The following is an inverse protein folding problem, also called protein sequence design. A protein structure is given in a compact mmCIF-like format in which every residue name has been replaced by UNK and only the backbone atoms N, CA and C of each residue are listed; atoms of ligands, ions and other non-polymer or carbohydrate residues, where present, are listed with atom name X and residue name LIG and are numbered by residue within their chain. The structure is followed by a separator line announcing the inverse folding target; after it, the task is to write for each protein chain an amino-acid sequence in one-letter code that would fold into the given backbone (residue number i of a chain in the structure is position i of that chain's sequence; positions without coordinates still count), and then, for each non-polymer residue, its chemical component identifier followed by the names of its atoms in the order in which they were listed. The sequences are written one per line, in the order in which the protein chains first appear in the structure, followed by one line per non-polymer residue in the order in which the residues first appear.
data_IF_204704945873
#
_entry.id   IF_204704945873
#
_cell.length_a   1.000
_cell.length_b   1.000
_cell.length_c   1.000
_cell.angle_alpha   90.00
_cell.angle_beta   90.00
_cell.angle_gamma   90.00
#
_symmetry.space_group_name_H-M   'P 1'
#
loop_
_entity.id
_entity.type
_entity.pdbx_description
1 polymer ?
#
# COMPACT_ATOMS: atom_id res chain seq x y z
N UNK A 1 32.34 -13.70 -24.23
CA UNK A 1 32.17 -13.80 -23.26
C UNK A 1 32.78 -13.22 -22.08
N UNK A 2 32.34 -12.41 -21.55
CA UNK A 2 32.83 -11.40 -20.23
C UNK A 2 31.93 -12.25 -19.13
N UNK A 3 32.70 -12.43 -17.76
CA UNK A 3 32.32 -12.75 -16.90
C UNK A 3 31.99 -11.98 -15.49
N UNK A 4 30.88 -11.80 -15.13
CA UNK A 4 30.29 -10.86 -14.32
C UNK A 4 30.81 -11.89 -13.10
N UNK A 5 31.55 -10.86 -12.22
CA UNK A 5 31.88 -11.51 -10.69
C UNK A 5 30.74 -10.62 -9.98
N UNK A 6 30.05 -11.47 -9.50
CA UNK A 6 28.89 -10.38 -8.34
C UNK A 6 29.69 -10.55 -7.37
N UNK A 7 30.29 -9.65 -6.53
CA UNK A 7 30.86 -9.76 -5.66
C UNK A 7 29.88 -9.51 -4.30
N UNK A 8 29.88 -10.44 -3.25
CA UNK A 8 29.16 -10.68 -2.11
C UNK A 8 29.97 -9.78 -1.00
N UNK A 9 29.50 -8.94 -0.85
CA UNK A 9 29.90 -8.14 0.75
C UNK A 9 29.17 -8.55 1.50
N UNK A 10 30.14 -9.13 2.77
CA UNK A 10 30.05 -9.67 4.18
C UNK A 10 29.42 -9.29 4.73
N UNK A 11 28.64 -9.21 5.65
CA UNK A 11 28.46 -8.79 7.11
C UNK A 11 29.46 -8.11 7.60
N UNK A 12 29.19 -6.65 8.38
CA UNK A 12 30.17 -5.98 8.82
C UNK A 12 28.93 -5.78 10.66
N UNK A 13 29.15 -6.80 11.87
CA UNK A 13 28.30 -6.31 12.65
C UNK A 13 29.45 -5.10 13.68
N UNK A 14 28.77 -3.79 13.54
CA UNK A 14 29.42 -2.89 14.36
C UNK A 14 28.45 -2.67 15.83
N UNK A 15 29.20 -3.34 16.90
CA UNK A 15 28.78 -2.64 17.97
C UNK A 15 29.39 -1.52 18.18
N UNK A 16 29.11 -0.09 18.49
CA UNK A 16 29.15 1.21 18.90
C UNK A 16 28.89 1.15 20.43
N UNK A 17 29.85 0.81 21.34
CA UNK A 17 29.79 1.22 22.73
C UNK A 17 29.69 2.79 22.91
N UNK A 18 28.78 3.28 24.04
CA UNK A 18 28.82 4.35 24.18
C UNK A 18 29.34 4.93 25.42
N UNK A 19 29.97 5.97 25.49
CA UNK A 19 30.37 6.85 26.55
C UNK A 19 29.85 7.91 26.13
N UNK A 20 29.04 8.83 27.01
CA UNK A 20 29.25 10.45 28.30
C UNK A 20 28.94 11.73 26.72
N UNK A 21 28.06 12.18 27.07
CA UNK A 21 28.15 13.68 27.22
C UNK A 21 26.89 13.81 27.05
N UNK A 22 25.81 14.46 28.66
CA UNK A 22 24.55 14.69 28.37
C UNK A 22 24.94 16.27 27.33
N UNK A 23 23.62 16.93 26.76
CA UNK A 23 23.83 18.56 26.24
C UNK A 23 22.43 18.20 25.84
N UNK A 24 21.61 19.29 26.83
CA UNK A 24 20.13 19.05 26.84
C UNK A 24 19.69 20.07 25.65
N UNK A 25 19.32 20.00 24.43
CA UNK A 25 19.03 21.46 23.51
C UNK A 25 17.50 20.36 23.31
N UNK A 26 16.41 20.93 23.50
CA UNK A 26 14.99 20.04 23.05
C UNK A 26 15.02 20.67 21.25
N UNK A 27 15.59 19.77 20.34
CA UNK A 27 14.76 20.20 19.24
C UNK A 27 14.16 19.17 18.69
N UNK A 28 12.66 19.65 18.51
CA UNK A 28 11.76 19.20 17.66
C UNK A 28 12.04 18.45 16.52
N UNK A 29 12.90 18.13 15.61
CA UNK A 29 13.35 17.91 14.98
C UNK A 29 13.33 16.55 14.18
N UNK A 30 11.93 15.60 13.58
CA UNK A 30 11.61 14.68 13.33
C UNK A 30 13.03 14.21 12.18
N UNK A 31 13.72 13.31 12.59
CA UNK A 31 14.76 12.66 12.19
C UNK A 31 14.44 12.13 10.54
N UNK A 32 14.93 13.13 9.47
CA UNK A 32 14.73 12.67 8.25
C UNK A 32 15.42 11.21 8.15
N UNK A 33 14.64 10.28 7.89
CA UNK A 33 14.94 8.77 7.69
C UNK A 33 14.98 8.88 6.36
N UNK A 34 16.28 8.42 5.87
CA UNK A 34 17.10 8.52 4.28
C UNK A 34 17.17 6.73 4.14
N UNK A 35 16.22 6.52 2.92
CA UNK A 35 16.07 5.10 2.42
C UNK A 35 17.22 5.19 1.68
N UNK A 36 17.91 3.89 1.58
CA UNK A 36 19.46 4.06 1.19
C UNK A 36 19.49 3.97 -0.84
N UNK A 37 19.66 4.80 -1.76
CA UNK A 37 19.62 5.16 -2.87
C UNK A 37 19.29 3.91 -3.39
N UNK A 38 20.05 2.78 -3.04
CA UNK A 38 20.27 1.38 -3.96
C UNK A 38 19.08 0.56 -3.36
N UNK A 39 18.44 0.73 -2.84
CA UNK A 39 17.47 -0.18 -2.53
C UNK A 39 16.13 0.21 -3.34
N UNK A 40 16.25 1.35 -4.18
CA UNK A 40 14.95 1.82 -5.04
C UNK A 40 15.74 2.48 -6.46
N UNK A 41 14.85 2.32 -7.33
CA UNK A 41 14.95 3.05 -8.55
C UNK A 41 13.72 4.27 -8.90
N UNK A 42 13.36 5.38 -9.43
CA UNK A 42 12.82 6.34 -9.58
C UNK A 42 12.88 6.51 -10.93
N UNK A 43 11.49 6.99 -11.80
CA UNK A 43 11.79 7.75 -13.52
C UNK A 43 12.76 8.79 -13.51
N UNK A 44 13.25 9.01 -14.37
CA UNK A 44 14.48 10.21 -14.62
C UNK A 44 13.82 11.58 -14.14
N UNK A 45 12.14 11.84 -14.24
CA UNK A 45 11.74 12.79 -13.37
C UNK A 45 11.06 12.73 -12.35
N UNK A 46 11.53 12.19 -11.41
CA UNK A 46 11.74 11.83 -10.02
C UNK A 46 10.06 11.48 -9.54
N UNK A 47 8.80 10.94 -10.48
CA UNK A 47 7.84 10.85 -10.12
C UNK A 47 7.08 9.40 -10.03
N UNK A 48 7.82 8.43 -10.45
CA UNK A 48 7.43 7.33 -10.41
C UNK A 48 8.37 6.21 -9.49
N UNK A 49 8.24 5.40 -8.60
CA UNK A 49 9.06 4.18 -8.22
C UNK A 49 8.72 3.44 -9.11
N UNK A 50 9.92 2.68 -9.57
CA UNK A 50 9.98 1.63 -11.25
C UNK A 50 10.75 0.67 -10.24
N UNK A 51 11.34 0.37 -9.22
CA UNK A 51 11.86 -0.40 -9.17
C UNK A 51 12.13 -0.32 -6.84
N UNK A 52 12.01 -2.02 -6.77
CA UNK A 52 12.55 -2.04 -5.24
C UNK A 52 13.45 -2.80 -5.01
N UNK A 53 14.42 -3.61 -4.65
CA UNK A 53 15.10 -3.95 -4.47
C UNK A 53 15.73 -4.91 -3.13
N UNK A 54 15.12 -3.74 -2.02
CA UNK A 54 15.35 -4.63 -0.59
C UNK A 54 14.09 -5.81 0.37
N UNK A 55 14.10 -6.89 -0.23
CA UNK A 55 12.89 -7.81 -0.23
C UNK A 55 12.95 -8.11 1.27
N UNK A 56 13.80 -7.59 1.84
CA UNK A 56 13.84 -8.21 3.83
C UNK A 56 13.22 -6.83 4.26
N UNK A 57 12.63 -5.57 4.07
CA UNK A 57 12.12 -4.93 4.73
C UNK A 57 10.69 -5.50 5.22
N UNK A 58 10.68 -4.97 6.64
CA UNK A 58 9.65 -5.32 7.44
C UNK A 58 8.73 -3.93 7.61
N UNK A 59 9.20 -2.78 7.02
CA UNK A 59 8.11 -1.62 6.91
C UNK A 59 8.80 -0.48 5.83
N UNK A 60 8.55 0.64 5.10
CA UNK A 60 8.73 1.53 4.95
C UNK A 60 8.34 2.91 5.10
N UNK A 61 8.53 3.86 4.81
CA UNK A 61 8.53 5.42 5.21
C UNK A 61 8.60 6.09 4.07
N UNK A 62 7.58 6.17 3.21
CA UNK A 62 7.77 7.18 2.30
C UNK A 62 8.21 8.59 2.12
N UNK A 63 7.11 8.96 2.94
CA UNK A 63 6.70 10.00 3.54
C UNK A 63 8.34 10.92 3.89
N UNK A 64 8.61 10.32 4.82
CA UNK A 64 10.18 10.56 4.88
C UNK A 64 11.59 10.71 4.35
N UNK A 65 11.31 9.59 3.19
CA UNK A 65 12.41 10.00 2.45
C UNK A 65 11.94 11.08 1.10
N UNK A 66 13.43 11.54 1.23
CA UNK A 66 13.61 12.55 0.18
C UNK A 66 12.98 12.94 -1.01
N UNK A 67 13.35 11.72 -1.84
CA UNK A 67 13.08 11.16 -3.32
C UNK A 67 11.73 10.72 -3.18
N UNK A 68 11.05 9.49 -2.34
CA UNK A 68 10.16 8.74 -2.31
C UNK A 68 9.14 9.31 -2.17
N UNK A 69 9.22 10.78 -1.39
CA UNK A 69 7.97 11.82 -0.55
C UNK A 69 7.36 12.42 -2.11
N UNK A 70 8.16 12.50 -2.83
CA UNK A 70 7.56 13.51 -3.85
C UNK A 70 7.02 12.54 -5.45
N UNK A 71 7.35 11.00 -4.88
CA UNK A 71 6.30 10.08 -6.24
C UNK A 71 4.74 10.64 -6.46
N UNK A 72 4.00 10.27 -7.37
CA UNK A 72 2.78 10.29 -7.60
C UNK A 72 2.14 8.83 -7.70
N UNK A 73 3.52 8.06 -8.62
CA UNK A 73 3.27 6.63 -9.05
C UNK A 73 4.24 5.83 -8.09
N UNK A 74 3.34 4.46 -7.85
CA UNK A 74 4.67 3.55 -7.41
C UNK A 74 4.09 2.59 -8.45
N UNK A 75 5.15 2.35 -9.78
CA UNK A 75 4.82 2.23 -10.99
C UNK A 75 5.79 0.80 -11.21
N UNK A 76 5.55 0.38 -12.53
CA UNK A 76 5.78 -0.98 -12.62
C UNK A 76 5.46 -2.11 -11.92
N UNK A 77 5.20 -3.48 -12.55
CA UNK A 77 5.02 -4.36 -11.94
C UNK A 77 5.32 -5.18 -11.07
N UNK A 78 4.44 -5.61 -9.79
CA UNK A 78 4.88 -6.34 -8.92
C UNK A 78 6.08 -5.80 -8.21
N UNK A 79 5.99 -4.47 -7.81
CA UNK A 79 7.06 -3.26 -6.97
C UNK A 79 7.99 -4.07 -5.87
N UNK A 80 7.07 -4.57 -4.79
CA UNK A 80 6.90 -5.15 -3.36
C UNK A 80 6.55 -6.66 -3.36
N UNK A 81 6.32 -7.24 -4.22
CA UNK A 81 5.70 -8.69 -4.01
C UNK A 81 6.78 -9.86 -4.07
N UNK A 82 7.85 -9.37 -3.82
CA UNK A 82 9.09 -10.23 -3.01
C UNK A 82 9.15 -9.78 -1.72
N UNK A 83 8.96 -8.65 -1.42
CA UNK A 83 8.95 -8.23 0.27
C UNK A 83 7.95 -8.56 1.48
N UNK A 84 8.12 -10.42 1.41
CA UNK A 84 7.30 -11.17 2.16
C UNK A 84 7.18 -10.90 3.79
N UNK A 85 8.06 -9.61 4.18
CA UNK A 85 8.09 -9.79 5.58
C UNK A 85 7.15 -8.25 5.55
N UNK A 86 6.81 -7.34 4.50
CA UNK A 86 6.92 -6.44 4.92
C UNK A 86 5.12 -6.28 5.34
N UNK A 87 5.09 -5.23 6.24
CA UNK A 87 3.93 -5.52 7.08
C UNK A 87 3.30 -4.28 7.36
N UNK A 88 3.95 -2.91 7.07
CA UNK A 88 3.67 -1.13 7.42
C UNK A 88 4.33 -0.88 6.19
N UNK A 89 3.46 0.65 5.58
CA UNK A 89 4.27 1.19 4.70
C UNK A 89 3.39 2.23 4.75
N UNK A 90 4.32 3.88 4.69
CA UNK A 90 3.94 4.94 4.75
C UNK A 90 3.81 5.49 3.77
N UNK A 91 2.36 5.88 2.75
CA UNK A 91 2.71 6.31 0.95
C UNK A 91 2.84 7.39 1.66
N UNK A 92 3.54 8.16 0.24
CA UNK A 92 3.84 9.45 0.01
C UNK A 92 2.62 10.47 -0.27
N UNK A 93 2.45 11.21 0.16
CA UNK A 93 0.96 12.09 0.50
C UNK A 93 0.41 12.64 -1.20
N UNK A 94 1.07 12.26 -1.87
CA UNK A 94 0.63 13.09 -3.49
C UNK A 94 0.78 12.04 -3.81
N UNK A 95 0.63 10.59 -3.95
CA UNK A 95 0.52 9.45 -4.49
C UNK A 95 -0.96 9.11 -5.03
N UNK A 96 -1.54 9.26 -6.48
CA UNK A 96 -2.22 8.59 -7.47
C UNK A 96 -2.68 7.78 -7.91
N UNK A 97 -1.24 6.59 -7.97
CA UNK A 97 -1.56 5.26 -8.62
C UNK A 97 -0.76 4.64 -7.91
N UNK A 98 -1.42 3.03 -7.57
CA UNK A 98 -0.75 2.20 -6.97
C UNK A 98 -0.87 1.18 -8.27
N UNK A 99 0.40 0.47 -8.90
CA UNK A 99 -0.14 -0.05 -10.36
C UNK A 99 -0.58 -1.90 -9.88
N UNK A 100 0.14 -2.57 -10.69
CA UNK A 100 -0.48 -4.04 -10.90
C UNK A 100 0.68 -4.78 -9.75
N UNK A 101 -0.29 -5.28 -9.01
CA UNK A 101 1.02 -6.32 -8.46
C UNK A 101 1.50 -5.41 -7.30
N UNK A 102 1.27 -4.50 -6.83
CA UNK A 102 2.71 -3.37 -6.73
C UNK A 102 2.67 -4.02 -5.04
N UNK A 103 1.96 -4.61 -4.53
CA UNK A 103 2.04 -5.19 -2.96
C UNK A 103 1.39 -6.85 -2.76
N UNK A 104 1.72 -7.39 -4.02
CA UNK A 104 1.12 -8.30 -4.33
C UNK A 104 1.93 -9.74 -2.71
N UNK A 105 1.44 -10.52 -2.15
CA UNK A 105 1.74 -11.09 -1.59
C UNK A 105 2.15 -10.79 -0.02
N UNK A 106 2.56 -9.02 -0.04
CA UNK A 106 2.81 -8.39 1.17
C UNK A 106 1.57 -9.15 2.73
N UNK A 107 2.44 -9.16 3.19
CA UNK A 107 1.38 -9.15 4.58
C UNK A 107 1.44 -7.51 5.07
N UNK A 108 1.11 -6.78 4.48
CA UNK A 108 0.51 -5.33 5.31
C UNK A 108 -0.84 -5.93 6.18
N UNK A 109 -0.14 -5.21 6.90
CA UNK A 109 -1.69 -5.53 8.01
C UNK A 109 -2.60 -4.11 8.29
N UNK A 110 -1.90 -3.17 7.81
CA UNK A 110 -2.67 -1.36 7.79
C UNK A 110 -1.99 -0.69 6.60
N UNK A 111 -3.06 0.18 6.15
CA UNK A 111 -2.05 1.36 5.27
C UNK A 111 -3.33 2.48 5.37
N UNK A 112 -2.79 3.44 5.13
CA UNK A 112 -3.50 4.71 4.61
C UNK A 112 -3.32 5.46 3.81
N UNK A 113 -4.07 5.42 2.98
CA UNK A 113 -4.45 6.10 0.88
C UNK A 113 -4.02 7.41 2.10
N UNK A 114 -3.77 7.98 0.54
CA UNK A 114 -3.66 9.33 0.54
C UNK A 114 -5.25 9.97 -0.01
N UNK A 115 -5.90 11.37 0.06
CA UNK A 115 -6.77 11.80 -0.45
C UNK A 115 -6.13 12.11 -2.04
N UNK A 116 -5.16 11.91 -2.18
CA UNK A 116 -4.39 12.16 -3.85
C UNK A 116 -4.61 10.81 -4.73
N UNK A 117 -5.12 9.88 -4.05
CA UNK A 117 -4.90 8.67 -4.76
C UNK A 117 -6.50 8.52 -5.54
N UNK A 118 -6.34 8.38 -6.84
CA UNK A 118 -7.12 7.86 -7.88
C UNK A 118 -7.24 6.60 -8.25
N UNK A 119 -5.88 5.88 -8.77
CA UNK A 119 -6.23 4.41 -9.30
C UNK A 119 -5.55 3.35 -8.23
N UNK A 120 -6.00 2.10 -8.12
CA UNK A 120 -5.52 1.29 -7.54
C UNK A 120 -5.68 0.04 -8.34
N UNK A 121 -4.59 -0.40 -8.97
CA UNK A 121 -4.48 -1.04 -9.92
C UNK A 121 -5.01 -2.69 -9.50
N UNK A 122 -4.98 -3.83 -10.56
CA UNK A 122 -5.00 -5.04 -10.30
C UNK A 122 -4.32 -5.82 -9.25
N UNK A 123 -5.01 -6.61 -8.54
CA UNK A 123 -3.58 -7.42 -7.54
C UNK A 123 -3.34 -6.13 -7.01
N UNK A 124 -3.63 -5.39 -6.83
CA UNK A 124 -2.46 -4.51 -6.18
C UNK A 124 -2.08 -4.95 -4.58
N UNK A 125 -3.32 -5.13 -3.72
CA UNK A 125 -3.08 -5.50 -2.52
C UNK A 125 -3.63 -7.19 -2.13
N UNK A 126 -3.86 -7.82 -3.05
CA UNK A 126 -3.82 -9.44 -3.42
C UNK A 126 -3.49 -10.21 -2.09
N UNK A 127 -3.42 -10.63 -1.25
CA UNK A 127 -2.75 -11.12 -0.13
C UNK A 127 -2.29 -10.66 1.58
N UNK A 128 -3.15 -9.51 1.38
CA UNK A 128 -2.64 -8.54 2.37
C UNK A 128 -3.36 -8.70 3.58
N UNK A 129 -3.02 -8.36 4.75
CA UNK A 129 -3.61 -9.39 6.37
C UNK A 129 -4.36 -8.05 6.71
N UNK A 130 -5.03 -6.80 5.95
CA UNK A 130 -6.05 -5.88 6.81
C UNK A 130 -7.12 -6.62 7.41
N UNK A 131 -7.37 -6.06 8.64
CA UNK A 131 -8.68 -6.54 8.86
C UNK A 131 -9.67 -5.37 8.66
N UNK A 132 -9.38 -4.10 8.57
CA UNK A 132 -10.23 -3.10 7.95
C UNK A 132 -9.90 -2.53 6.75
N UNK A 133 -10.51 -1.79 5.93
CA UNK A 133 -10.02 -0.62 4.57
C UNK A 133 -10.65 0.71 4.34
N UNK A 134 -9.84 1.86 4.49
CA UNK A 134 -10.60 2.81 4.23
C UNK A 134 -10.32 2.99 2.87
N UNK A 135 -11.71 3.06 1.62
CA UNK A 135 -11.33 3.67 0.59
C UNK A 135 -11.57 5.35 0.47
N UNK A 136 -10.30 5.75 0.21
CA UNK A 136 -10.80 7.58 -0.05
C UNK A 136 -11.72 7.94 -1.38
N UNK A 137 -12.53 9.86 -1.24
CA UNK A 137 -13.19 10.21 -1.57
C UNK A 137 -12.89 10.25 -3.56
N UNK A 138 -11.62 10.21 -3.27
CA UNK A 138 -11.11 10.39 -4.20
C UNK A 138 -10.92 9.71 -5.59
N UNK A 139 -10.63 8.01 -4.97
CA UNK A 139 -10.28 6.59 -5.90
C UNK A 139 -11.26 7.03 -7.01
N UNK A 140 -11.57 6.57 -8.16
CA UNK A 140 -12.45 6.50 -9.14
C UNK A 140 -12.22 5.14 -10.00
N UNK A 141 -11.19 4.21 -9.54
CA UNK A 141 -10.93 3.28 -10.35
C UNK A 141 -9.91 2.45 -9.41
N UNK A 142 -10.89 0.59 -9.02
CA UNK A 142 -9.81 -0.30 -8.31
C UNK A 142 -9.90 -1.45 -9.33
N UNK A 143 -8.72 -1.97 -9.91
CA UNK A 143 -8.76 -3.09 -10.85
C UNK A 143 -9.07 -4.95 -10.14
N UNK A 144 -9.03 -5.42 -10.99
CA UNK A 144 -9.21 -7.20 -10.80
C UNK A 144 -8.96 -7.66 -9.32
N UNK A 145 -9.39 -8.14 -8.28
CA UNK A 145 -8.74 -8.66 -7.59
C UNK A 145 -7.62 -7.54 -6.70
N UNK A 146 -8.15 -6.46 -6.75
CA UNK A 146 -7.19 -5.20 -6.13
C UNK A 146 -6.65 -5.49 -4.21
N UNK A 147 -7.73 -6.32 -3.90
CA UNK A 147 -7.76 -6.88 -2.97
C UNK A 147 -8.18 -8.19 -2.42
N UNK A 148 -8.14 -8.81 -3.18
CA UNK A 148 -8.18 -10.23 -3.18
C UNK A 148 -7.55 -11.36 -1.81
N UNK A 149 -8.11 -12.50 -1.75
CA UNK A 149 -7.47 -13.27 -0.46
C UNK A 149 -6.74 -12.82 0.66
N UNK A 150 -7.59 -11.33 1.23
CA UNK A 150 -7.34 -10.48 2.35
C UNK A 150 -8.52 -11.62 2.88
N UNK A 151 -8.09 -12.53 4.19
CA UNK A 151 -8.62 -13.01 4.53
C UNK A 151 -9.09 -13.43 6.04
N UNK A 152 -8.75 -11.81 6.38
CA UNK A 152 -8.94 -11.33 7.71
C UNK A 152 -10.35 -9.91 7.83
N UNK A 153 -10.56 -9.36 6.36
CA UNK A 153 -11.25 -8.76 5.78
C UNK A 153 -12.56 -8.10 6.52
N UNK A 154 -12.66 -7.25 7.03
CA UNK A 154 -14.40 -7.78 8.52
C UNK A 154 -14.76 -6.05 7.51
N UNK A 155 -13.98 -5.33 7.58
CA UNK A 155 -15.10 -3.51 7.38
C UNK A 155 -14.23 -3.05 6.30
N UNK A 156 -15.09 -2.53 5.14
CA UNK A 156 -14.24 -1.91 4.23
C UNK A 156 -15.50 0.18 4.17
N UNK A 157 -14.56 0.82 4.41
CA UNK A 157 -15.16 1.98 4.25
C UNK A 157 -15.17 2.80 2.87
N UNK A 158 -15.81 3.13 1.99
CA UNK A 158 -16.02 4.05 1.16
C UNK A 158 -16.24 5.20 1.57
N UNK A 159 -15.56 6.47 0.97
CA UNK A 159 -15.57 8.03 1.65
C UNK A 159 -16.40 8.48 0.52
N UNK A 160 -16.39 8.03 -0.58
CA UNK A 160 -16.65 8.76 -2.10
C UNK A 160 -18.32 8.85 -1.99
N UNK A 161 -19.11 9.85 -2.49
CA UNK A 161 -20.50 9.80 -3.11
C UNK A 161 -20.71 9.09 -4.28
N UNK A 162 -19.73 8.98 -4.63
CA UNK A 162 -19.80 8.35 -6.23
C UNK A 162 -19.00 7.05 -6.47
N UNK A 163 -19.59 5.93 -6.30
CA UNK A 163 -18.82 5.06 -6.14
C UNK A 163 -17.42 4.59 -7.52
N UNK A 164 -16.42 4.03 -7.03
CA UNK A 164 -15.14 3.81 -7.94
C UNK A 164 -15.78 2.93 -9.58
N UNK A 165 -15.47 3.04 -10.45
CA UNK A 165 -15.15 1.55 -11.44
C UNK A 165 -14.77 0.61 -10.55
N UNK A 166 -15.26 -0.71 -10.58
CA UNK A 166 -14.81 -2.01 -9.49
C UNK A 166 -14.61 -2.85 -10.47
N UNK A 167 -13.38 -3.64 -10.39
CA UNK A 167 -13.22 -4.80 -11.09
C UNK A 167 -13.60 -5.86 -10.19
N UNK A 168 -13.55 -7.47 -11.50
CA UNK A 168 -14.25 -8.19 -10.74
C UNK A 168 -13.39 -8.91 -9.16
N UNK A 169 -14.16 -9.78 -8.57
CA UNK A 169 -13.32 -10.50 -7.24
C UNK A 169 -12.49 -9.65 -6.16
N UNK A 170 -13.04 -8.22 -6.23
CA UNK A 170 -12.41 -6.96 -5.62
C UNK A 170 -11.65 -7.94 -4.23
N UNK A 171 -12.87 -8.48 -3.62
CA UNK A 171 -13.02 -8.75 -2.13
C UNK A 171 -12.99 -10.28 -2.07
N UNK A 172 -12.42 -10.83 -3.24
CA UNK A 172 -12.77 -12.86 -3.33
C UNK A 172 -11.80 -13.53 -2.61
N UNK A 173 -11.70 -14.34 -2.11
CA UNK A 173 -11.08 -15.59 -0.96
C UNK A 173 -11.10 -16.24 -1.62
N UNK A 174 -9.91 -17.28 -0.68
CA UNK A 174 -10.26 -18.76 -1.32
C UNK A 174 -10.73 -19.59 -0.20
N UNK A 175 -11.15 -19.01 0.51
CA UNK A 175 -12.04 -19.69 1.66
C UNK A 175 -13.62 -19.53 0.83
N UNK A 176 -14.30 -20.75 1.53
CA UNK A 176 -16.10 -20.94 0.82
C UNK A 176 -16.84 -19.66 2.05
N UNK A 177 -16.28 -18.95 2.86
CA UNK A 177 -17.15 -18.04 3.71
C UNK A 177 -15.78 -17.44 3.84
N UNK A 178 -16.26 -15.79 3.28
CA UNK A 178 -15.79 -14.68 3.19
C UNK A 178 -15.75 -13.58 4.73
N UNK A 179 -14.48 -13.61 4.93
CA UNK A 179 -14.87 -12.89 6.26
C UNK A 179 -15.35 -11.12 6.61
N UNK A 180 -15.53 -10.67 5.10
CA UNK A 180 -15.96 -9.59 5.15
C UNK A 180 -17.38 -9.86 5.51
N UNK A 181 -17.74 -8.56 7.08
CA UNK A 181 -19.39 -8.22 7.77
C UNK A 181 -19.54 -7.26 7.21
N UNK A 182 -18.83 -6.01 6.62
CA UNK A 182 -19.85 -4.89 6.26
C UNK A 182 -18.73 -3.98 5.29
N UNK A 183 -19.85 -3.69 4.75
CA UNK A 183 -19.07 -2.24 3.60
C UNK A 183 -19.79 -1.04 3.69
N UNK A 184 -19.65 0.13 4.63
CA UNK A 184 -19.79 1.47 4.98
C UNK A 184 -20.01 2.37 3.39
N UNK A 185 -20.82 3.16 3.04
CA UNK A 185 -20.83 4.39 2.28
C UNK A 185 -21.16 5.31 2.46
N UNK A 186 -21.20 6.27 2.02
CA UNK A 186 -22.05 7.71 2.58
C UNK A 186 -23.72 7.07 2.72
N UNK A 187 -24.24 7.92 3.45
CA UNK A 187 -25.78 7.83 3.49
C UNK A 187 -26.29 7.69 2.24
N UNK A 188 -26.13 8.73 1.58
CA UNK A 188 -27.15 9.44 0.32
C UNK A 188 -26.94 8.73 -0.72
N UNK A 189 -25.60 7.48 -0.81
CA UNK A 189 -25.09 6.40 -1.70
C UNK A 189 -24.92 5.23 -1.82
N UNK A 190 -25.55 4.20 -0.67
CA UNK A 190 -26.16 3.02 -0.19
C UNK A 190 -26.22 2.45 -1.65
N UNK A 191 -27.79 2.55 -1.84
CA UNK A 191 -28.02 2.19 -3.27
C UNK A 191 -27.35 2.53 -4.80
N UNK A 192 -26.84 3.43 -4.57
CA UNK A 192 -25.61 3.46 -5.99
C UNK A 192 -24.42 2.34 -5.68
N UNK A 193 -23.92 2.39 -4.54
CA UNK A 193 -22.94 1.47 -4.05
C UNK A 193 -23.73 -0.24 -4.51
N UNK A 194 -24.96 -0.37 -3.82
CA UNK A 194 -25.26 -1.89 -4.15
C UNK A 194 -25.29 -2.08 -5.31
N UNK A 195 -25.71 -1.00 -6.23
CA UNK A 195 -26.03 -1.16 -7.78
C UNK A 195 -24.66 -1.18 -8.51
N UNK A 196 -23.07 -0.92 -8.03
CA UNK A 196 -22.13 -0.81 -8.65
C UNK A 196 -21.69 -2.39 -8.99
N UNK A 197 -21.36 -2.57 -10.61
CA UNK A 197 -21.08 -3.99 -10.56
C UNK A 197 -19.10 -3.85 -9.97
N UNK A 198 -18.95 -5.43 -9.78
CA UNK A 198 -17.96 -5.63 -9.07
C UNK A 198 -18.82 -5.61 -7.44
N UNK A 199 -19.61 -4.68 -7.12
CA UNK A 199 -20.09 -5.30 -5.76
C UNK A 199 -21.49 -5.65 -5.23
N UNK A 200 -22.18 -5.85 -5.88
CA UNK A 200 -23.60 -6.35 -6.54
C UNK A 200 -23.41 -7.67 -5.70
N UNK A 201 -22.38 -8.39 -5.54
CA UNK A 201 -22.55 -9.69 -4.59
C UNK A 201 -22.49 -9.44 -3.49
N UNK A 202 -22.14 -8.39 -2.90
CA UNK A 202 -21.86 -8.17 -1.73
C UNK A 202 -23.06 -6.65 -0.85
N UNK A 203 -24.40 -6.69 -1.57
CA UNK A 203 -25.39 -5.87 -1.86
C UNK A 203 -25.90 -6.02 -0.13
N UNK A 204 -25.91 -7.12 0.45
CA UNK A 204 -26.38 -7.28 1.56
C UNK A 204 -25.29 -6.85 2.88
N UNK A 205 -24.23 -6.54 2.92
CA UNK A 205 -23.11 -6.26 3.23
C UNK A 205 -23.27 -4.51 3.42
N UNK A 206 -24.01 -4.26 2.13
CA UNK A 206 -23.15 -2.30 2.53
C UNK A 206 -24.23 -1.84 2.97
N UNK A 207 -24.15 -1.04 3.51
CA UNK A 207 -24.85 0.12 4.73
C UNK A 207 -24.53 1.76 4.97
N UNK A 208 -25.14 2.55 5.43
CA UNK A 208 -24.37 3.51 5.39
C UNK A 208 -23.65 3.90 6.81
N UNK A 209 -22.65 4.45 6.39
CA UNK A 209 -21.91 4.98 7.41
C UNK A 209 -22.33 5.45 8.58
N UNK A 210 -21.85 5.25 9.37
CA UNK A 210 -22.85 5.94 10.85
C UNK A 210 -22.54 7.32 11.14
#
# INVERSE_FOLDING_TARGET
MKKIVIAMAMMGLLTISSCGKEDNSSDKGGKEQTIPSNYYVVSPDGTTLMKWFNTEVTSIDMQSDKVLSKITKIGGENIFAECSQLTSVILPKNLEIISFGAFQGCPLTSINFPNTLKNIEEAAFSGAKFTSLTIPKNVTNIGEGAFEMIDLLKTVVFEGEVPPTIGRGIFATRKSISSLETIYAPAGSVDRYKNTEGLKVYADKIKAKP
#
